data_IF_493890092679
#
_entry.id   IF_493890092679
#
_cell.length_a   1.000
_cell.length_b   1.000
_cell.length_c   1.000
_cell.angle_alpha   90.00
_cell.angle_beta   90.00
_cell.angle_gamma   90.00
#
_symmetry.space_group_name_H-M   'P 1'
#
loop_
_entity.id
_entity.type
_entity.pdbx_description
1 polymer ?
#
# COMPACT_ATOMS: atom_id res chain seq x y z
N UNK A 1 -26.35 5.77 -5.67
CA UNK A 1 -25.15 6.19 -5.45
C UNK A 1 -23.99 5.15 -5.12
N UNK A 2 -22.55 5.65 -5.75
CA UNK A 2 -21.42 4.51 -5.44
C UNK A 2 -21.35 5.45 -4.21
N UNK A 3 -20.86 4.54 -3.07
CA UNK A 3 -20.25 4.64 -1.64
C UNK A 3 -19.28 3.64 -1.73
N UNK A 4 -17.67 4.65 -1.48
CA UNK A 4 -16.86 4.21 -0.93
C UNK A 4 -16.72 3.18 0.36
N UNK A 5 -16.41 1.81 0.32
CA UNK A 5 -16.51 0.54 1.77
C UNK A 5 -15.64 0.72 1.94
N UNK A 6 -14.48 0.42 1.02
CA UNK A 6 -12.84 0.17 0.88
C UNK A 6 -12.37 0.28 0.21
N UNK A 7 -11.20 1.32 1.04
CA UNK A 7 -10.03 1.72 0.53
C UNK A 7 -8.49 0.77 0.74
N UNK A 8 -7.62 0.93 -0.23
CA UNK A 8 -6.49 0.07 -0.26
C UNK A 8 -5.66 1.10 -0.49
N UNK A 9 -4.54 1.27 0.87
CA UNK A 9 -3.52 2.04 0.98
C UNK A 9 -2.05 1.63 0.59
N UNK A 10 -1.39 1.35 -0.01
CA UNK A 10 0.08 1.06 -0.36
C UNK A 10 0.74 1.56 1.06
N UNK A 11 1.42 0.11 1.44
CA UNK A 11 2.70 0.99 2.36
C UNK A 11 3.67 0.30 2.39
N UNK A 12 4.94 1.05 2.23
CA UNK A 12 5.78 0.86 2.03
C UNK A 12 7.10 1.12 2.81
N UNK A 13 6.49 1.82 4.15
CA UNK A 13 7.77 2.63 5.09
C UNK A 13 7.67 4.05 4.72
N UNK A 14 7.74 4.66 3.61
CA UNK A 14 8.33 5.98 3.25
C UNK A 14 7.16 6.70 4.07
N UNK A 15 7.57 8.08 3.99
CA UNK A 15 6.82 9.16 4.49
C UNK A 15 5.68 9.43 3.21
N UNK A 16 6.07 9.29 2.09
CA UNK A 16 4.95 9.68 0.65
C UNK A 16 3.74 8.63 1.15
N UNK A 17 4.46 7.54 1.76
CA UNK A 17 2.95 5.81 1.60
C UNK A 17 1.97 6.96 3.01
N UNK A 18 2.72 7.67 3.93
CA UNK A 18 2.16 7.67 5.34
C UNK A 18 1.27 9.00 4.53
N UNK A 19 1.68 10.13 3.83
CA UNK A 19 0.76 11.08 3.54
C UNK A 19 -0.70 10.69 2.66
N UNK A 20 -0.12 9.50 2.03
CA UNK A 20 -1.02 8.89 0.96
C UNK A 20 -2.37 7.99 2.25
N UNK A 21 -1.79 7.34 3.09
CA UNK A 21 -2.78 6.97 4.75
C UNK A 21 -3.31 8.17 5.21
N UNK A 22 -2.78 9.26 5.38
CA UNK A 22 -3.04 10.61 5.95
C UNK A 22 -4.72 11.20 4.85
N UNK A 23 -4.36 11.12 3.58
CA UNK A 23 -5.83 11.16 2.95
C UNK A 23 -7.01 10.03 2.83
N UNK A 24 -6.24 8.79 2.97
CA UNK A 24 -7.54 7.59 3.12
C UNK A 24 -8.11 8.12 4.29
N UNK A 25 -7.29 8.47 5.37
CA UNK A 25 -7.91 8.44 6.58
C UNK A 25 -9.28 9.60 6.60
N UNK A 26 -9.05 10.93 6.03
CA UNK A 26 -9.98 11.61 5.53
C UNK A 26 -11.11 11.44 4.94
N UNK A 27 -11.02 10.66 3.92
CA UNK A 27 -12.09 9.65 3.04
C UNK A 27 -12.56 9.18 3.42
N UNK A 28 -12.46 8.11 4.50
CA UNK A 28 -12.70 7.17 5.66
C UNK A 28 -13.72 7.83 6.21
N UNK A 29 -13.17 9.16 7.53
CA UNK A 29 -14.04 9.79 7.89
C UNK A 29 -15.37 10.22 7.85
N UNK A 30 -15.29 10.65 6.13
CA UNK A 30 -16.19 11.15 5.38
C UNK A 30 -17.33 10.38 4.88
N UNK A 31 -16.57 9.50 4.73
CA UNK A 31 -17.38 7.99 4.02
C UNK A 31 -17.83 6.61 4.93
N UNK A 32 -17.13 6.21 5.77
CA UNK A 32 -17.34 5.10 7.03
C UNK A 32 -16.40 4.35 5.68
N UNK A 33 -15.69 4.55 5.31
CA UNK A 33 -14.81 3.61 4.20
C UNK A 33 -13.75 2.82 5.19
N UNK A 34 -13.69 1.27 5.54
CA UNK A 34 -12.46 0.72 6.16
C UNK A 34 -11.37 0.57 4.96
N UNK A 35 -10.19 0.81 5.93
CA UNK A 35 -8.77 1.09 5.09
C UNK A 35 -8.15 -0.12 5.41
N UNK A 36 -8.06 -0.42 4.08
CA UNK A 36 -6.87 -1.87 4.22
C UNK A 36 -5.45 -1.30 3.88
N UNK A 37 -4.25 -1.53 4.66
CA UNK A 37 -2.37 -1.53 4.37
C UNK A 37 -2.43 -2.49 3.72
N UNK A 38 -1.52 -2.12 2.89
CA UNK A 38 -1.18 -3.41 1.54
C UNK A 38 0.56 -3.05 1.72
N UNK A 39 0.92 -4.15 2.35
CA UNK A 39 2.75 -4.02 2.31
C UNK A 39 2.85 -5.25 1.20
N UNK A 40 3.84 -5.03 -0.18
CA UNK A 40 4.32 -6.36 -0.98
C UNK A 40 5.85 -6.14 -0.56
N UNK A 41 6.67 -7.49 -0.20
CA UNK A 41 7.32 -7.70 0.00
C UNK A 41 8.17 -8.39 -1.47
N UNK A 42 9.38 -7.72 -1.70
CA UNK A 42 10.54 -8.57 -2.95
C UNK A 42 10.70 -9.87 -2.45
N UNK A 43 10.38 -10.96 -2.76
CA UNK A 43 10.87 -12.20 -3.19
C UNK A 43 12.19 -12.02 -3.84
N UNK A 44 13.18 -12.50 -3.46
CA UNK A 44 14.58 -12.84 -4.17
C UNK A 44 14.46 -14.08 -5.18
N UNK A 45 13.59 -13.83 -6.07
CA UNK A 45 13.59 -14.77 -7.01
C UNK A 45 14.90 -14.75 -8.19
N UNK A 46 15.78 -15.31 -7.48
CA UNK A 46 17.08 -15.44 -8.56
C UNK A 46 17.36 -17.04 -8.42
N UNK A 47 16.86 -17.52 -9.67
CA UNK A 47 16.97 -19.57 -9.94
C UNK A 47 17.87 -19.67 -8.70
N UNK A 48 17.54 -20.73 -7.74
CA UNK A 48 18.75 -21.23 -7.37
C UNK A 48 18.73 -20.63 -6.20
N UNK A 49 18.43 -19.97 -5.21
CA UNK A 49 18.53 -18.77 -4.05
C UNK A 49 16.61 -19.90 -3.23
N UNK A 50 17.44 -20.23 -1.85
CA UNK A 50 16.32 -20.90 -1.35
C UNK A 50 15.90 -19.53 -0.32
N UNK A 51 14.88 -19.29 -0.01
CA UNK A 51 14.33 -18.67 1.12
C UNK A 51 14.28 -18.75 2.75
N UNK A 52 15.35 -18.34 3.25
CA UNK A 52 15.89 -18.86 4.04
C UNK A 52 14.95 -18.08 5.50
N UNK A 53 15.50 -18.97 6.78
CA UNK A 53 14.62 -18.32 7.56
C UNK A 53 15.24 -16.51 8.00
N UNK A 54 16.35 -16.30 8.09
CA UNK A 54 17.27 -14.97 8.18
C UNK A 54 16.14 -13.86 6.62
N UNK A 55 16.02 -14.49 5.64
CA UNK A 55 15.59 -13.39 4.78
C UNK A 55 13.36 -13.43 5.01
N UNK A 56 12.86 -14.63 6.12
CA UNK A 56 11.69 -14.56 6.44
C UNK A 56 11.60 -13.53 7.22
N UNK A 57 12.40 -13.71 8.50
CA UNK A 57 12.58 -12.65 9.41
C UNK A 57 12.48 -11.25 9.38
N UNK A 58 13.85 -10.95 8.17
CA UNK A 58 13.60 -9.50 7.81
C UNK A 58 12.98 -8.88 7.03
N UNK A 59 12.41 -9.85 6.01
CA UNK A 59 11.14 -9.19 5.09
C UNK A 59 9.93 -9.15 6.50
N UNK A 60 9.57 -9.93 7.42
CA UNK A 60 8.72 -9.74 8.81
C UNK A 60 8.90 -8.36 9.43
N UNK A 61 9.78 -8.01 9.49
CA UNK A 61 10.42 -7.02 10.43
C UNK A 61 10.46 -5.68 9.80
N UNK A 62 10.76 -5.64 8.22
CA UNK A 62 10.09 -4.92 7.43
C UNK A 62 8.57 -3.90 7.17
N UNK A 63 8.12 -5.54 7.44
CA UNK A 63 6.96 -5.31 7.32
C UNK A 63 6.15 -4.75 8.19
N UNK A 64 6.31 -5.29 9.70
CA UNK A 64 5.67 -4.67 11.05
C UNK A 64 6.73 -3.18 11.20
N UNK A 65 7.36 -2.36 10.52
CA UNK A 65 8.41 -1.52 10.02
C UNK A 65 7.06 -0.19 9.67
N UNK A 66 6.85 -1.10 8.21
CA UNK A 66 5.66 -0.23 7.54
C UNK A 66 4.42 0.24 8.21
N UNK A 67 3.66 -1.13 8.23
CA UNK A 67 2.67 -1.18 9.07
C UNK A 67 2.25 -0.77 10.61
N UNK A 68 3.37 -1.01 11.18
CA UNK A 68 3.09 -0.30 12.67
C UNK A 68 2.41 1.00 13.33
N UNK A 69 3.66 1.98 12.29
CA UNK A 69 2.91 3.40 12.43
C UNK A 69 1.45 3.42 11.49
N UNK A 70 1.13 2.90 10.52
CA UNK A 70 -0.10 3.26 9.93
C UNK A 70 -1.41 2.79 10.83
N UNK A 71 -1.23 1.15 11.54
CA UNK A 71 -2.00 0.98 13.06
C UNK A 71 -2.24 2.18 14.09
N UNK A 72 -0.83 2.52 14.48
CA UNK A 72 -1.12 3.98 15.31
C UNK A 72 -2.00 5.19 14.86
N UNK A 73 -1.42 5.48 13.85
CA UNK A 73 -2.20 6.34 13.27
C UNK A 73 -3.79 6.54 12.90
N UNK A 74 -4.04 5.13 12.03
CA UNK A 74 -5.38 4.89 12.18
C UNK A 74 -6.50 4.74 13.32
N UNK A 75 -5.59 4.35 14.44
CA UNK A 75 -6.06 3.49 15.78
C UNK A 75 -6.36 5.18 16.09
N UNK A 76 -5.52 6.19 16.51
CA UNK A 76 -5.83 7.78 17.03
C UNK A 76 -7.09 8.30 16.50
N UNK A 77 -6.75 7.82 14.59
CA UNK A 77 -8.07 8.86 14.26
C UNK A 77 -9.10 7.97 14.24
N UNK A 78 -9.92 7.00 14.71
CA UNK A 78 -10.74 6.51 14.93
C UNK A 78 -11.49 5.27 13.41
N UNK A 79 -10.01 5.34 12.84
CA UNK A 79 -10.85 4.42 11.52
C UNK A 79 -10.31 3.06 11.61
N UNK A 80 -11.39 2.48 10.93
CA UNK A 80 -11.46 0.67 10.56
C UNK A 80 -10.01 0.84 9.99
N UNK A 81 -9.13 -0.08 10.64
CA UNK A 81 -7.78 -0.49 9.78
C UNK A 81 -7.46 -1.94 9.65
N UNK A 82 -7.19 -2.79 8.54
CA UNK A 82 -7.10 -3.82 8.30
C UNK A 82 -5.65 -3.86 7.58
N UNK A 83 -4.73 -5.38 7.53
CA UNK A 83 -3.54 -4.93 6.97
C UNK A 83 -3.68 -5.92 6.10
N UNK A 84 -2.52 -6.71 5.25
CA UNK A 84 -2.49 -7.70 4.50
C UNK A 84 -0.93 -7.56 3.32
N UNK A 85 -0.33 -8.33 3.69
CA UNK A 85 1.28 -8.25 2.91
C UNK A 85 1.13 -9.44 1.29
N UNK A 86 1.86 -9.49 0.65
CA UNK A 86 2.01 -9.57 -0.46
C UNK A 86 3.36 -9.94 -1.11
N UNK A 87 3.65 -10.83 -1.86
CA UNK A 87 5.48 -10.76 -2.27
C UNK A 87 4.88 -10.90 -3.84
N UNK A 88 6.17 -10.29 -4.39
CA UNK A 88 6.61 -10.10 -5.17
C UNK A 88 6.61 -8.82 -6.10
N UNK A 89 6.14 -8.72 -7.50
CA UNK A 89 6.35 -7.32 -8.28
C UNK A 89 5.07 -6.39 -7.37
N UNK A 90 5.29 -5.16 -6.51
CA UNK A 90 4.95 -4.09 -5.96
C UNK A 90 3.34 -3.95 -6.65
N UNK A 91 3.60 -3.22 -8.24
CA UNK A 91 2.59 -2.56 -8.71
C UNK A 91 1.56 -4.09 -8.94
N UNK A 92 2.07 -4.99 -9.64
CA UNK A 92 1.27 -5.70 -10.24
C UNK A 92 0.21 -6.39 -9.10
N UNK A 93 1.21 -6.93 -7.81
CA UNK A 93 0.65 -7.61 -6.16
C UNK A 93 -0.71 -6.33 -6.08
N UNK A 94 -0.65 -4.81 -5.99
CA UNK A 94 -1.35 -4.02 -5.60
C UNK A 94 -2.62 -4.44 -6.57
N UNK A 95 -2.70 -4.49 -8.36
CA UNK A 95 -3.49 -4.00 -8.80
C UNK A 95 -4.49 -5.58 -8.50
N UNK A 96 -3.45 -6.79 -8.62
CA UNK A 96 -4.57 -7.94 -8.53
C UNK A 96 -5.11 -7.75 -7.07
N UNK A 97 -4.66 -7.54 -6.08
CA UNK A 97 -5.31 -7.25 -4.84
C UNK A 97 -6.61 -6.36 -4.74
N UNK A 98 -6.33 -5.48 -5.21
CA UNK A 98 -7.49 -4.58 -5.27
C UNK A 98 -8.63 -5.18 -6.23
N UNK A 99 -8.02 -5.95 -7.32
CA UNK A 99 -9.27 -6.22 -7.61
C UNK A 99 -10.14 -7.65 -7.49
N UNK A 100 -9.44 -8.49 -6.90
CA UNK A 100 -9.92 -9.77 -6.15
C UNK A 100 -10.67 -9.65 -4.88
N UNK A 101 -10.28 -8.18 -4.31
CA UNK A 101 -11.16 -7.94 -3.10
C UNK A 101 -11.67 -7.23 -3.13
N UNK A 102 -12.04 -6.55 -4.31
CA UNK A 102 -12.93 -5.78 -4.63
C UNK A 102 -12.98 -4.09 -3.78
N UNK A 103 -11.67 -3.67 -4.04
CA UNK A 103 -11.85 -2.70 -3.44
C UNK A 103 -12.01 -1.48 -4.17
N UNK A 104 -12.78 -0.23 -3.39
CA UNK A 104 -13.49 0.98 -4.25
C UNK A 104 -12.28 2.06 -4.22
N UNK A 105 -11.25 2.09 -4.04
CA UNK A 105 -10.36 2.74 -4.61
C UNK A 105 -8.78 2.67 -3.51
N UNK A 106 -7.77 2.72 -4.19
CA UNK A 106 -6.24 2.36 -4.17
C UNK A 106 -6.07 4.14 -3.94
N UNK A 107 -5.38 4.00 -2.90
CA UNK A 107 -4.82 5.22 -2.64
C UNK A 107 -3.18 5.03 -2.60
N UNK A 108 -2.08 5.86 -3.01
CA UNK A 108 -0.94 5.41 -2.83
C UNK A 108 -0.03 6.87 -3.04
N UNK A 109 1.67 6.88 -2.25
CA UNK A 109 2.25 7.59 -2.69
C UNK A 109 2.84 7.95 -3.88
N UNK A 110 2.86 9.12 -4.03
CA UNK A 110 3.68 9.60 -6.04
C UNK A 110 4.95 8.98 -5.63
N UNK A 111 5.74 8.60 -4.66
CA UNK A 111 6.95 7.85 -4.80
C UNK A 111 7.11 6.90 -3.59
N UNK A 112 8.17 6.31 -3.37
CA UNK A 112 8.94 4.98 -2.45
C UNK A 112 9.12 5.40 -2.08
N UNK A 113 10.33 4.43 -1.40
CA UNK A 113 11.41 4.53 -0.49
C UNK A 113 12.70 4.52 -1.65
N UNK A 114 12.55 4.43 -3.09
CA UNK A 114 13.87 4.53 -3.77
C UNK A 114 14.31 5.92 -3.88
N UNK A 115 13.40 6.76 -3.61
CA UNK A 115 13.76 8.59 -3.75
C UNK A 115 14.27 9.16 -5.10
N UNK A 116 13.34 8.89 -5.91
CA UNK A 116 13.17 9.32 -7.29
C UNK A 116 12.48 10.77 -7.16
N UNK A 117 13.09 11.21 -7.92
CA UNK A 117 13.30 12.86 -8.30
C UNK A 117 11.68 13.49 -8.18
N UNK A 118 11.39 14.38 -7.39
CA UNK A 118 10.09 15.45 -7.61
C UNK A 118 9.25 15.25 -8.59
N UNK A 119 9.75 15.54 -9.82
CA UNK A 119 9.18 15.78 -11.19
C UNK A 119 7.91 14.71 -11.76
N UNK A 120 8.39 13.54 -11.09
CA UNK A 120 8.36 11.97 -11.54
C UNK A 120 7.78 11.58 -10.79
N UNK A 121 6.64 10.60 -11.35
CA UNK A 121 5.88 9.56 -10.31
C UNK A 121 6.72 8.36 -10.02
N UNK A 122 6.65 7.32 -9.19
CA UNK A 122 7.21 6.61 -8.79
C UNK A 122 7.06 5.43 -9.94
N UNK A 123 7.58 4.27 -10.16
CA UNK A 123 7.71 3.12 -10.83
C UNK A 123 6.39 2.25 -10.51
N UNK A 124 6.32 2.33 -9.58
CA UNK A 124 5.33 1.62 -8.43
C UNK A 124 3.94 2.36 -9.03
N UNK A 125 3.43 3.71 -8.47
CA UNK A 125 2.64 4.65 -9.04
C UNK A 125 1.80 4.56 -10.22
N UNK A 126 2.91 4.67 -11.43
CA UNK A 126 2.75 5.01 -12.92
C UNK A 126 2.42 3.18 -13.22
N UNK A 127 2.75 2.50 -12.43
CA UNK A 127 2.02 0.59 -12.86
C UNK A 127 0.80 0.93 -12.73
N UNK A 128 0.55 1.13 -11.30
CA UNK A 128 -0.95 0.86 -10.60
C UNK A 128 -1.64 1.55 -11.65
N UNK A 129 -1.38 3.06 -11.83
CA UNK A 129 -2.03 4.02 -12.28
C UNK A 129 -2.79 3.59 -13.97
N UNK A 130 -1.85 3.32 -14.71
CA UNK A 130 -1.93 2.42 -15.90
C UNK A 130 -2.27 0.95 -15.70
N UNK A 131 -2.12 -0.01 -14.94
CA UNK A 131 -3.10 -0.91 -15.01
C UNK A 131 -4.12 -1.25 -14.38
N UNK A 132 -4.53 -0.87 -13.42
CA UNK A 132 -6.05 -0.82 -12.03
C UNK A 132 -6.93 -0.06 -13.04
N UNK A 133 -7.88 -0.67 -12.79
CA UNK A 133 -9.58 -0.78 -13.28
C UNK A 133 -10.16 -0.17 -12.33
N UNK A 134 -9.45 0.27 -10.82
CA UNK A 134 -9.84 1.08 -9.71
C UNK A 134 -9.43 2.32 -9.96
N UNK A 135 -10.33 3.41 -9.34
CA UNK A 135 -9.85 4.69 -9.14
C UNK A 135 -8.62 4.37 -8.37
N UNK A 136 -7.86 5.30 -8.52
CA UNK A 136 -6.51 5.59 -7.97
C UNK A 136 -6.22 7.05 -7.40
N UNK A 137 -5.98 7.38 -6.13
CA UNK A 137 -5.48 8.41 -5.84
C UNK A 137 -4.05 9.08 -5.23
N UNK A 138 -2.97 9.22 -6.16
CA UNK A 138 -1.86 9.51 -5.93
C UNK A 138 -1.73 10.88 -5.15
N UNK A 139 -0.69 10.63 -4.23
CA UNK A 139 -1.00 11.43 -3.30
C UNK A 139 0.73 11.76 -2.91
N UNK A 140 1.33 13.01 -3.50
CA UNK A 140 2.50 14.15 -3.87
C UNK A 140 3.18 14.39 -2.10
#
# INVERSE_FOLDING_TARGET
MVKFKKILVSLDGSSNSMRGLDRAIEIAKGTDAEITGFYVFHLPIAAGIKYTKKMKDDTQNKAVKAIGPAMNKTQKAGAVFKYKTGGGHTGSEIVKFAEKENFDMIVMGARGMSGAKEAFLGSTSNYVMHKSKKPVLIVK
#
